data_IF_190407547705
#
_entry.id   IF_190407547705
#
_cell.length_a   1.000
_cell.length_b   1.000
_cell.length_c   1.000
_cell.angle_alpha   90.00
_cell.angle_beta   90.00
_cell.angle_gamma   90.00
#
_symmetry.space_group_name_H-M   'P 1'
#
loop_
_entity.id
_entity.type
_entity.pdbx_description
1 polymer ?
#
# COMPACT_ATOMS: atom_id res chain seq x y z
N UNK A 1 -24.34 41.40 -64.56
CA UNK A 1 -25.18 41.50 -65.60
C UNK A 1 -26.09 40.67 -66.21
N UNK A 2 -27.78 40.96 -66.85
CA UNK A 2 -28.15 40.25 -67.56
C UNK A 2 -28.41 39.16 -66.91
N UNK A 3 -29.98 39.16 -66.83
CA UNK A 3 -31.29 39.08 -67.62
C UNK A 3 -31.78 37.27 -67.77
N UNK A 4 -32.67 36.91 -68.12
CA UNK A 4 -34.33 37.13 -68.03
C UNK A 4 -35.09 36.17 -68.00
N UNK A 5 -36.23 36.08 -67.44
CA UNK A 5 -37.41 36.13 -67.48
C UNK A 5 -37.91 34.53 -68.11
N UNK A 6 -39.11 33.94 -67.31
CA UNK A 6 -40.64 33.81 -67.96
C UNK A 6 -40.80 32.35 -68.22
N UNK A 7 -41.54 31.63 -67.94
CA UNK A 7 -42.82 31.08 -68.56
C UNK A 7 -43.86 30.29 -67.85
N UNK A 8 -44.81 31.03 -67.84
CA UNK A 8 -45.60 30.91 -66.45
C UNK A 8 -46.49 29.58 -67.61
N UNK A 9 -47.32 28.64 -67.44
CA UNK A 9 -48.48 27.94 -67.99
C UNK A 9 -49.39 27.40 -66.89
N UNK A 10 -50.61 28.02 -67.22
CA UNK A 10 -51.74 27.35 -66.53
C UNK A 10 -51.99 26.34 -66.72
N UNK A 11 -52.39 25.21 -66.30
CA UNK A 11 -53.40 23.66 -66.46
C UNK A 11 -54.12 23.54 -65.68
N UNK A 12 -55.35 24.17 -65.47
CA UNK A 12 -56.51 23.55 -64.67
C UNK A 12 -56.67 22.04 -64.92
N UNK A 13 -56.89 21.18 -63.76
CA UNK A 13 -57.38 20.14 -64.38
C UNK A 13 -57.89 19.13 -62.73
N UNK A 14 -59.04 19.18 -62.55
CA UNK A 14 -59.34 18.41 -61.72
C UNK A 14 -59.23 17.74 -60.57
N UNK A 15 -60.08 18.26 -59.52
CA UNK A 15 -60.29 17.84 -57.92
C UNK A 15 -61.11 16.78 -58.16
N UNK A 16 -59.80 15.49 -57.87
CA UNK A 16 -60.38 14.01 -56.93
C UNK A 16 -59.84 14.40 -55.91
N UNK A 17 -60.92 14.16 -54.81
CA UNK A 17 -61.24 14.82 -53.65
C UNK A 17 -60.49 13.17 -53.00
N UNK A 18 -58.95 13.30 -53.16
CA UNK A 18 -58.40 12.19 -51.85
C UNK A 18 -58.80 12.15 -50.68
N UNK A 19 -59.81 11.49 -50.33
CA UNK A 19 -60.28 11.54 -48.25
C UNK A 19 -58.69 10.38 -48.39
N UNK A 20 -58.33 11.92 -47.24
CA UNK A 20 -57.25 10.78 -46.62
C UNK A 20 -57.84 10.28 -45.46
N UNK A 21 -58.17 8.74 -45.73
CA UNK A 21 -58.32 8.19 -44.06
C UNK A 21 -57.61 8.81 -42.99
N UNK A 22 -58.16 9.02 -42.19
CA UNK A 22 -58.04 9.61 -41.23
C UNK A 22 -57.48 8.19 -40.07
N UNK A 23 -56.23 8.02 -39.88
CA UNK A 23 -55.61 6.84 -39.39
C UNK A 23 -54.74 7.63 -38.20
N UNK A 24 -56.36 6.55 -37.12
CA UNK A 24 -56.03 7.16 -35.84
C UNK A 24 -54.46 7.65 -35.42
N UNK A 25 -53.89 8.53 -34.56
CA UNK A 25 -52.78 8.45 -34.08
C UNK A 25 -52.64 7.27 -33.49
N UNK A 26 -51.48 5.97 -33.97
CA UNK A 26 -51.21 5.11 -32.63
C UNK A 26 -50.72 6.06 -31.69
N UNK A 27 -51.85 5.49 -30.24
CA UNK A 27 -50.92 5.98 -29.19
C UNK A 27 -49.80 5.89 -28.65
N UNK A 28 -48.97 6.61 -28.67
CA UNK A 28 -47.66 6.79 -28.61
C UNK A 28 -47.43 6.52 -26.89
N UNK A 29 -47.44 5.32 -26.88
CA UNK A 29 -47.18 4.97 -25.85
C UNK A 29 -45.38 4.74 -25.25
N UNK A 30 -45.07 5.77 -24.39
CA UNK A 30 -44.09 5.96 -24.03
C UNK A 30 -43.32 4.71 -23.57
N UNK A 31 -42.01 4.94 -24.17
CA UNK A 31 -41.40 3.89 -24.26
C UNK A 31 -41.59 3.50 -22.36
N UNK A 32 -41.00 2.81 -21.74
CA UNK A 32 -40.78 2.39 -20.37
C UNK A 32 -39.54 3.21 -19.88
N UNK A 33 -39.45 3.53 -18.92
CA UNK A 33 -37.86 4.08 -18.91
C UNK A 33 -37.06 3.27 -18.59
N UNK A 34 -36.06 3.42 -19.46
CA UNK A 34 -35.00 2.73 -19.08
C UNK A 34 -34.49 2.09 -18.11
N UNK A 35 -34.72 1.04 -17.29
CA UNK A 35 -33.62 0.49 -16.17
C UNK A 35 -32.80 0.76 -16.74
N UNK A 36 -31.91 1.50 -15.68
CA UNK A 36 -30.30 1.84 -15.13
C UNK A 36 -29.63 0.43 -15.02
N UNK A 37 -28.83 -0.45 -16.10
CA UNK A 37 -28.44 -1.32 -15.55
C UNK A 37 -27.77 -1.27 -14.59
N UNK A 38 -27.98 -2.10 -13.76
CA UNK A 38 -27.16 -1.96 -12.43
C UNK A 38 -25.56 -2.75 -12.53
N UNK A 39 -24.50 -2.11 -11.97
CA UNK A 39 -22.99 -2.33 -13.02
C UNK A 39 -23.42 -4.32 -11.59
N UNK A 40 -22.63 -4.91 -12.41
CA UNK A 40 -22.52 -5.97 -11.76
C UNK A 40 -20.85 -6.19 -11.63
N UNK A 41 -20.53 -6.62 -9.94
CA UNK A 41 -19.29 -6.40 -10.13
C UNK A 41 -18.40 -7.92 -9.82
N UNK A 42 -19.29 -8.87 -10.21
CA UNK A 42 -18.90 -10.47 -10.31
C UNK A 42 -17.51 -10.50 -11.46
N UNK A 43 -17.10 -11.22 -11.39
CA UNK A 43 -15.98 -11.52 -12.67
C UNK A 43 -14.43 -11.42 -11.84
N UNK A 44 -13.52 -11.83 -12.54
CA UNK A 44 -12.35 -11.71 -12.46
C UNK A 44 -11.70 -10.09 -12.93
N UNK A 45 -10.85 -9.81 -12.50
CA UNK A 45 -10.03 -8.64 -12.71
C UNK A 45 -8.35 -8.29 -12.75
N UNK A 46 -8.14 -7.64 -13.00
CA UNK A 46 -6.71 -7.14 -12.86
C UNK A 46 -6.48 -5.94 -12.98
N UNK A 47 -5.30 -5.69 -12.30
CA UNK A 47 -4.97 -3.81 -12.19
C UNK A 47 -3.63 -3.36 -11.86
N UNK A 48 -3.66 -2.47 -11.44
CA UNK A 48 -2.33 -1.70 -11.31
C UNK A 48 -3.12 -0.79 -9.57
N UNK A 49 -2.03 -0.59 -8.91
CA UNK A 49 -1.95 0.25 -7.84
C UNK A 49 -0.96 1.15 -7.59
N UNK A 50 -1.32 2.52 -6.76
CA UNK A 50 0.09 3.10 -6.30
C UNK A 50 -0.49 3.84 -4.93
N UNK A 51 0.34 4.21 -4.26
CA UNK A 51 0.31 4.31 -3.07
C UNK A 51 1.22 4.89 -2.03
N UNK A 52 0.75 5.66 -0.93
CA UNK A 52 2.04 6.03 0.15
C UNK A 52 2.03 5.74 1.26
N UNK A 53 2.64 4.48 1.87
CA UNK A 53 2.72 4.12 3.36
C UNK A 53 3.26 4.91 4.36
N UNK A 54 2.85 4.71 5.57
CA UNK A 54 3.99 5.23 7.04
C UNK A 54 3.89 4.30 7.57
N UNK A 55 4.71 4.12 8.11
CA UNK A 55 5.61 3.00 9.36
C UNK A 55 4.91 3.66 10.73
N UNK A 56 4.00 1.79 11.64
CA UNK A 56 3.64 2.44 12.92
C UNK A 56 4.95 2.17 13.86
N UNK A 57 4.17 2.08 15.56
CA UNK A 57 5.11 2.44 16.18
C UNK A 57 5.91 0.96 16.36
N UNK A 58 7.27 1.13 16.09
CA UNK A 58 8.08 -0.15 15.54
C UNK A 58 8.71 -1.18 16.99
N UNK A 59 8.63 -0.33 18.07
CA UNK A 59 9.36 -0.18 19.35
C UNK A 59 10.60 -1.08 19.17
N UNK A 60 11.95 -0.47 19.02
CA UNK A 60 12.74 -1.21 18.68
C UNK A 60 13.34 -1.45 20.14
N UNK A 61 13.94 -2.43 20.21
CA UNK A 61 14.69 -2.83 21.37
C UNK A 61 16.34 -3.44 21.69
N UNK A 62 17.13 -3.12 22.12
CA UNK A 62 18.61 -3.38 21.95
C UNK A 62 18.70 -4.22 23.38
N UNK A 63 19.56 -5.91 23.08
CA UNK A 63 20.04 -6.50 23.82
C UNK A 63 21.57 -6.90 23.81
N UNK A 64 22.31 -7.20 24.84
CA UNK A 64 23.86 -7.10 24.39
C UNK A 64 23.69 -8.49 25.24
N UNK A 65 24.49 -9.43 24.35
CA UNK A 65 24.67 -10.95 24.41
C UNK A 65 26.20 -11.16 24.94
N UNK A 66 26.29 -12.05 25.90
CA UNK A 66 27.85 -12.09 25.84
C UNK A 66 28.72 -11.19 26.65
N UNK A 67 28.43 -10.69 27.85
CA UNK A 67 29.61 -9.47 28.54
C UNK A 67 30.62 -9.94 29.16
N UNK A 68 31.00 -11.17 28.34
CA UNK A 68 32.34 -11.85 29.61
C UNK A 68 33.49 -10.87 29.79
N UNK A 69 33.49 -10.07 29.30
CA UNK A 69 34.51 -8.92 29.48
C UNK A 69 33.69 -7.82 28.95
N UNK A 70 32.93 -7.32 29.63
CA UNK A 70 31.72 -6.51 28.73
C UNK A 70 31.37 -5.45 29.89
N UNK A 71 32.08 -5.14 31.35
CA UNK A 71 31.46 -4.35 32.47
C UNK A 71 31.91 -3.14 31.88
N UNK A 72 32.92 -3.02 31.49
CA UNK A 72 33.01 -1.62 30.60
C UNK A 72 32.20 -1.29 29.71
N UNK A 73 31.84 -2.08 28.46
CA UNK A 73 30.66 -1.84 27.58
C UNK A 73 29.45 -1.53 27.96
N UNK A 74 29.35 -2.91 28.85
CA UNK A 74 28.00 -2.80 29.46
C UNK A 74 27.97 -0.93 29.94
N UNK A 75 28.89 -1.14 31.25
CA UNK A 75 28.73 0.61 31.67
C UNK A 75 28.36 1.82 30.72
N UNK A 76 29.45 1.66 29.68
CA UNK A 76 29.42 2.57 28.57
C UNK A 76 28.47 2.62 27.97
N UNK A 77 27.39 1.11 27.37
CA UNK A 77 25.82 1.55 26.65
C UNK A 77 25.18 2.24 27.73
N UNK A 78 25.10 1.66 28.44
CA UNK A 78 24.02 2.12 29.51
C UNK A 78 24.09 3.55 30.45
N UNK A 79 25.13 4.30 30.14
CA UNK A 79 25.84 5.11 31.43
C UNK A 79 26.23 6.17 30.07
N UNK A 80 26.68 6.18 29.20
CA UNK A 80 27.85 6.84 28.36
C UNK A 80 26.59 7.36 27.19
N UNK A 81 25.52 6.49 26.27
CA UNK A 81 25.17 7.22 25.43
C UNK A 81 23.59 7.67 26.02
N UNK A 82 23.29 8.82 25.64
CA UNK A 82 21.87 9.54 25.88
C UNK A 82 20.57 8.62 24.98
N UNK A 83 19.87 8.38 25.93
CA UNK A 83 18.99 7.62 25.63
C UNK A 83 18.94 5.93 25.49
N UNK A 84 20.37 5.65 25.69
CA UNK A 84 20.50 4.24 26.35
C UNK A 84 20.77 3.81 27.63
N UNK A 85 19.71 3.73 28.04
CA UNK A 85 19.17 2.62 29.29
C UNK A 85 19.22 1.28 28.89
N UNK A 86 19.36 0.11 30.06
CA UNK A 86 19.26 -1.48 29.60
C UNK A 86 17.40 -1.36 29.69
N UNK A 87 17.05 -1.20 28.57
CA UNK A 87 15.68 -1.54 28.27
C UNK A 87 14.89 -0.55 28.02
N UNK A 88 15.57 0.28 26.99
CA UNK A 88 15.14 1.60 26.42
C UNK A 88 15.15 1.47 25.17
N UNK A 89 14.25 2.24 24.77
CA UNK A 89 13.99 2.73 23.59
C UNK A 89 14.71 3.22 22.74
N UNK A 90 15.18 3.15 21.97
CA UNK A 90 15.53 3.49 20.45
C UNK A 90 14.84 4.18 20.18
N UNK A 91 14.64 5.86 19.61
CA UNK A 91 13.44 6.21 18.58
C UNK A 91 13.19 5.31 17.44
N UNK A 92 11.75 5.62 17.59
CA UNK A 92 11.19 4.55 16.69
C UNK A 92 11.81 5.24 15.09
N UNK A 93 12.22 3.80 14.64
CA UNK A 93 12.30 4.05 12.91
C UNK A 93 11.05 3.96 12.17
N UNK A 94 9.98 4.71 11.77
CA UNK A 94 9.26 4.34 10.96
C UNK A 94 9.37 4.69 9.63
N UNK A 95 9.18 3.63 8.97
CA UNK A 95 9.92 3.99 7.32
C UNK A 95 8.70 4.15 6.31
N UNK A 96 9.22 5.04 5.79
CA UNK A 96 8.23 5.88 5.02
C UNK A 96 8.45 5.79 3.23
N UNK A 97 7.45 5.77 2.33
CA UNK A 97 7.39 6.06 1.10
C UNK A 97 6.63 5.57 -0.09
N UNK A 98 6.43 5.84 -0.97
CA UNK A 98 6.14 5.34 -1.84
C UNK A 98 6.14 3.84 -2.38
N UNK A 99 4.86 3.77 -3.02
CA UNK A 99 5.02 2.10 -3.25
C UNK A 99 4.22 1.66 -4.83
N UNK A 100 4.30 0.84 -5.41
CA UNK A 100 3.24 0.42 -6.42
C UNK A 100 3.41 -0.66 -7.16
N UNK A 101 2.21 -1.74 -7.85
CA UNK A 101 2.26 -3.04 -7.87
C UNK A 101 1.19 -3.31 -8.72
N UNK A 102 0.66 -4.17 -8.79
CA UNK A 102 -0.50 -5.11 -9.71
C UNK A 102 -0.93 -5.65 -8.83
N UNK A 103 -1.56 -6.16 -9.12
CA UNK A 103 -3.48 -6.94 -8.43
C UNK A 103 -4.19 -7.90 -9.44
N UNK A 104 -4.59 -9.11 -8.37
CA UNK A 104 -5.66 -10.13 -9.23
C UNK A 104 -7.12 -10.37 -8.60
N UNK A 105 -7.84 -10.58 -8.86
CA UNK A 105 -8.66 -10.94 -7.92
C UNK A 105 -10.02 -11.67 -8.32
N UNK A 106 -10.92 -11.86 -7.96
CA UNK A 106 -11.90 -12.40 -8.11
C UNK A 106 -13.34 -12.16 -7.24
N UNK A 107 -14.13 -11.59 -8.08
CA UNK A 107 -15.57 -10.45 -7.16
C UNK A 107 -16.22 -11.60 -7.65
N UNK A 108 -17.71 -12.40 -6.49
CA UNK A 108 -18.97 -12.53 -6.94
C UNK A 108 -19.32 -11.99 -5.79
N UNK A 109 -20.91 -11.18 -6.38
CA UNK A 109 -22.07 -10.56 -5.94
C UNK A 109 -22.93 -11.40 -6.11
N UNK A 110 -23.64 -11.56 -4.34
CA UNK A 110 -24.90 -11.89 -4.13
C UNK A 110 -25.88 -10.58 -3.72
N UNK A 111 -26.74 -10.29 -4.60
CA UNK A 111 -27.50 -8.98 -4.42
C UNK A 111 -27.32 -7.81 -4.23
N UNK A 112 -26.81 -6.77 -3.53
CA UNK A 112 -26.09 -5.52 -2.68
C UNK A 112 -24.90 -6.31 -2.08
N UNK A 113 -24.69 -8.04 -1.29
CA UNK A 113 -23.83 -8.18 -0.62
C UNK A 113 -22.51 -8.87 -2.26
N UNK A 114 -21.23 -8.19 -1.74
CA UNK A 114 -19.84 -9.08 -2.63
C UNK A 114 -19.16 -9.68 -1.39
N UNK A 115 -18.54 -10.90 -1.99
CA UNK A 115 -17.23 -11.20 -1.46
C UNK A 115 -16.12 -11.73 -2.35
N UNK A 116 -14.94 -11.78 -2.14
CA UNK A 116 -14.14 -11.65 -2.85
C UNK A 116 -12.71 -12.37 -2.64
N UNK A 117 -11.99 -12.57 -3.16
CA UNK A 117 -10.64 -13.08 -3.12
C UNK A 117 -9.64 -11.83 -3.94
N UNK A 118 -8.34 -11.36 -3.39
CA UNK A 118 -7.41 -10.53 -4.40
C UNK A 118 -6.35 -10.77 -4.07
N UNK A 119 -5.39 -11.22 -4.49
CA UNK A 119 -3.52 -10.98 -4.31
C UNK A 119 -3.40 -9.59 -4.91
N UNK A 120 -1.82 -9.62 -4.17
CA UNK A 120 -1.12 -8.04 -4.90
C UNK A 120 0.50 -8.54 -4.61
N UNK A 121 0.97 -7.82 -5.72
CA UNK A 121 2.26 -7.33 -5.10
C UNK A 121 3.09 -6.20 -5.49
N UNK A 122 3.60 -5.41 -4.71
CA UNK A 122 3.97 -4.17 -5.15
C UNK A 122 5.54 -4.10 -4.90
N UNK A 123 6.51 -3.36 -5.83
CA UNK A 123 7.70 -2.99 -5.48
C UNK A 123 7.54 -1.39 -4.33
N UNK A 124 8.00 -1.46 -3.32
CA UNK A 124 8.14 -0.50 -2.16
C UNK A 124 9.45 0.22 -1.88
N UNK A 125 9.53 1.51 -1.80
CA UNK A 125 10.81 2.25 -0.81
C UNK A 125 10.45 2.89 0.00
N UNK A 126 10.03 1.99 1.36
CA UNK A 126 10.05 2.42 2.51
C UNK A 126 11.06 2.22 3.09
N UNK A 127 11.71 3.43 3.24
CA UNK A 127 13.30 3.37 4.21
C UNK A 127 13.27 4.62 5.43
N UNK A 128 13.59 4.11 6.42
CA UNK A 128 14.08 4.89 7.58
C UNK A 128 15.38 4.26 8.07
N UNK A 129 16.46 5.88 8.17
CA UNK A 129 17.96 5.47 8.63
C UNK A 129 17.48 6.85 9.68
N UNK A 130 18.72 6.63 10.71
CA UNK A 130 19.05 7.18 11.74
C UNK A 130 20.64 7.53 11.84
N UNK A 131 21.35 8.42 12.05
CA UNK A 131 22.72 8.63 12.25
C UNK A 131 22.63 9.41 13.38
N UNK A 132 23.48 8.77 14.21
CA UNK A 132 23.67 9.62 16.01
C UNK A 132 24.87 9.73 15.84
N UNK A 133 26.01 10.62 16.27
CA UNK A 133 26.92 10.99 16.78
C UNK A 133 26.77 11.59 18.14
N UNK A 134 27.46 11.08 19.28
CA UNK A 134 27.82 11.85 20.49
C UNK A 134 29.15 11.43 21.38
N UNK A 135 29.60 12.54 21.30
CA UNK A 135 30.48 12.94 22.86
C UNK A 135 30.54 12.50 23.80
N UNK A 136 31.36 11.19 24.46
CA UNK A 136 30.99 11.15 25.77
C UNK A 136 31.66 12.25 26.62
N UNK A 137 30.84 12.73 27.99
CA UNK A 137 31.28 13.46 28.46
C UNK A 137 32.42 12.84 29.65
N UNK A 138 32.16 11.68 29.60
CA UNK A 138 33.05 11.15 30.84
C UNK A 138 34.84 11.14 30.38
N UNK A 139 35.09 10.72 29.42
CA UNK A 139 36.14 10.68 28.73
C UNK A 139 36.38 11.22 26.94
N UNK A 140 35.50 11.92 26.53
CA UNK A 140 36.08 12.19 24.91
C UNK A 140 35.89 11.48 23.79
N UNK A 141 35.47 10.04 24.05
CA UNK A 141 35.45 9.24 23.14
C UNK A 141 33.94 9.92 22.13
N UNK A 142 33.89 9.53 21.06
CA UNK A 142 33.16 9.75 20.21
C UNK A 142 32.75 8.90 19.91
N UNK A 143 31.04 8.72 19.81
CA UNK A 143 30.61 7.28 18.82
C UNK A 143 29.57 7.93 17.95
N UNK A 144 29.66 7.09 17.07
CA UNK A 144 29.05 7.13 15.75
C UNK A 144 28.20 6.13 15.51
N UNK A 145 26.49 6.14 15.45
CA UNK A 145 25.83 5.15 15.55
C UNK A 145 24.57 5.01 14.17
N UNK A 146 24.69 4.07 13.77
CA UNK A 146 23.90 4.06 12.34
C UNK A 146 23.06 3.19 12.38
N UNK A 147 21.88 3.27 12.69
CA UNK A 147 20.93 2.38 12.06
C UNK A 147 19.73 2.33 10.59
N UNK A 148 18.94 1.29 9.96
CA UNK A 148 18.35 1.54 9.14
C UNK A 148 17.52 0.37 9.06
N UNK A 149 15.92 0.88 8.36
CA UNK A 149 15.22 -0.45 8.01
C UNK A 149 14.53 0.04 6.79
N UNK A 150 14.41 -1.42 5.86
CA UNK A 150 13.95 -0.87 4.78
C UNK A 150 12.62 -1.93 4.26
N UNK A 151 11.73 -1.77 3.41
CA UNK A 151 10.72 -2.44 2.81
C UNK A 151 10.87 -2.60 1.38
N UNK A 152 11.88 -3.38 0.92
CA UNK A 152 11.97 -3.48 -0.63
C UNK A 152 10.68 -3.55 -1.73
N UNK A 153 9.70 -4.53 -1.15
CA UNK A 153 8.87 -5.03 -2.07
C UNK A 153 8.04 -5.80 -0.80
N UNK A 154 6.49 -5.77 -0.96
CA UNK A 154 5.45 -6.48 -0.14
C UNK A 154 4.07 -7.06 -1.42
N UNK A 155 3.60 -7.76 -0.43
CA UNK A 155 2.28 -8.40 -1.03
C UNK A 155 2.11 -9.40 -0.77
N UNK A 156 0.19 -9.06 -0.66
CA UNK A 156 -1.15 -10.16 0.01
C UNK A 156 -1.84 -10.38 -0.76
N UNK A 157 -2.06 -11.50 0.02
CA UNK A 157 -3.57 -12.30 -0.02
C UNK A 157 -4.23 -12.33 0.45
N UNK A 158 -6.36 -11.96 0.29
CA UNK A 158 -6.70 -10.96 1.37
C UNK A 158 -8.16 -11.69 0.56
N UNK A 159 -9.11 -12.01 1.51
CA UNK A 159 -10.66 -12.25 1.27
C UNK A 159 -11.27 -10.53 1.81
N UNK A 160 -12.53 -10.33 0.76
CA UNK A 160 -12.65 -9.25 0.79
C UNK A 160 -14.01 -9.36 0.82
N UNK A 161 -15.06 -8.31 1.39
CA UNK A 161 -16.22 -8.13 1.88
C UNK A 161 -17.13 -7.53 1.40
N UNK A 162 -18.02 -7.10 0.90
CA UNK A 162 -18.58 -5.44 0.21
C UNK A 162 -20.19 -5.60 0.42
N UNK A 163 -20.30 -4.33 0.61
CA UNK A 163 -21.46 -3.66 -0.23
C UNK A 163 -21.83 -2.93 -1.49
N UNK A 164 -22.44 -2.99 -2.52
CA UNK A 164 -22.47 -1.98 -4.01
C UNK A 164 -23.78 -1.56 -3.30
N UNK A 165 -23.96 -0.49 -4.14
CA UNK A 165 -25.05 0.70 -4.24
C UNK A 165 -24.93 1.17 -5.94
N UNK A 166 -25.33 0.10 -6.93
CA UNK A 166 -24.99 0.62 -8.19
C UNK A 166 -23.86 0.80 -8.66
N UNK A 167 -22.87 2.09 -9.01
CA UNK A 167 -21.88 2.03 -9.27
C UNK A 167 -20.62 2.14 -8.12
N UNK A 168 -21.34 2.10 -6.83
CA UNK A 168 -20.05 1.98 -6.10
C UNK A 168 -19.95 0.89 -5.35
N UNK A 169 -19.33 0.42 -4.64
CA UNK A 169 -18.62 -0.86 -4.04
C UNK A 169 -17.82 0.14 -2.58
N UNK A 170 -18.48 -0.55 -1.56
CA UNK A 170 -17.55 -0.38 -0.41
C UNK A 170 -17.14 -1.82 0.01
N UNK A 171 -15.95 -1.81 1.08
CA UNK A 171 -15.54 -3.04 1.27
C UNK A 171 -14.79 -3.18 2.26
N UNK A 172 -14.40 -4.18 3.21
CA UNK A 172 -13.41 -4.26 4.33
C UNK A 172 -12.71 -5.54 3.48
N UNK A 173 -11.68 -6.17 4.32
CA UNK A 173 -10.22 -6.71 3.45
C UNK A 173 -9.45 -7.03 4.66
N UNK A 174 -9.03 -8.41 4.53
CA UNK A 174 -8.35 -8.47 5.79
C UNK A 174 -7.72 -10.17 4.83
N UNK A 175 -6.40 -10.68 5.56
CA UNK A 175 -5.37 -11.61 4.84
C UNK A 175 -4.23 -11.43 5.29
N UNK A 176 -3.50 -12.24 4.87
CA UNK A 176 -1.97 -12.37 4.56
C UNK A 176 -1.26 -11.07 4.31
N UNK A 177 0.13 -10.89 4.96
CA UNK A 177 1.18 -10.12 4.01
C UNK A 177 2.43 -10.78 3.89
N UNK A 178 2.66 -10.47 3.40
CA UNK A 178 4.46 -11.10 3.28
C UNK A 178 5.06 -10.12 2.40
N UNK A 179 6.68 -10.11 2.86
CA UNK A 179 7.57 -8.90 2.39
C UNK A 179 8.63 -8.91 2.72
N UNK A 180 9.79 -8.04 2.11
CA UNK A 180 10.84 -8.46 2.21
C UNK A 180 11.84 -7.10 3.31
N UNK A 181 11.83 -7.61 4.53
CA UNK A 181 12.55 -6.55 5.46
C UNK A 181 14.06 -6.69 5.63
N UNK A 182 14.74 -5.52 5.82
CA UNK A 182 15.68 -5.24 5.96
C UNK A 182 16.51 -4.48 6.65
N UNK A 183 17.43 -4.27 7.92
CA UNK A 183 17.69 -4.07 8.91
C UNK A 183 19.26 -3.90 8.68
N UNK A 184 19.97 -3.00 9.08
CA UNK A 184 21.25 -3.03 9.14
C UNK A 184 21.10 -1.84 10.66
N UNK A 185 22.73 -2.28 11.50
CA UNK A 185 23.30 -1.89 12.43
C UNK A 185 24.57 -1.70 12.58
N UNK A 186 24.93 0.03 12.60
CA UNK A 186 26.04 -0.09 12.73
C UNK A 186 26.84 1.07 14.09
N UNK A 187 27.71 0.31 14.43
CA UNK A 187 28.15 1.27 15.81
C UNK A 187 29.76 1.15 16.30
N UNK A 188 30.19 2.53 16.18
CA UNK A 188 31.73 2.56 16.18
C UNK A 188 32.00 3.56 17.16
N UNK A 189 32.95 3.61 17.84
CA UNK A 189 33.59 4.28 19.12
C UNK A 189 34.84 4.61 18.75
N UNK A 190 35.23 6.04 18.49
CA UNK A 190 36.74 6.20 17.83
C UNK A 190 37.63 6.30 19.15
N UNK A 191 38.79 5.28 19.46
CA UNK A 191 39.98 5.73 20.29
C UNK A 191 40.36 7.12 20.78
N UNK A 192 39.94 7.21 21.58
CA UNK A 192 40.02 8.70 22.48
C UNK A 192 40.05 8.57 24.13
N UNK A 193 40.96 9.17 25.11
CA UNK A 193 40.84 9.64 26.02
C UNK A 193 39.99 8.41 26.87
N UNK A 194 40.49 7.18 26.68
CA UNK A 194 40.27 5.71 28.17
C UNK A 194 39.22 4.99 28.46
N UNK A 195 38.25 5.13 27.33
CA UNK A 195 36.47 4.74 27.41
C UNK A 195 36.50 3.47 26.58
N UNK A 196 36.67 3.33 24.89
CA UNK A 196 35.97 2.31 24.46
C UNK A 196 36.49 1.74 23.38
N UNK A 197 38.05 2.07 23.15
CA UNK A 197 38.84 1.17 22.55
C UNK A 197 38.72 1.12 21.42
N UNK A 198 38.45 1.54 20.54
CA UNK A 198 37.95 1.50 18.87
C UNK A 198 36.94 0.26 18.40
N UNK A 199 35.81 0.18 19.49
CA UNK A 199 34.86 -0.95 18.84
C UNK A 199 34.02 -0.51 18.32
N UNK A 200 34.10 -1.51 17.56
CA UNK A 200 33.01 -1.68 16.67
C UNK A 200 32.34 -2.64 16.00
N UNK A 201 30.87 -2.59 15.66
CA UNK A 201 30.03 -3.81 15.27
C UNK A 201 28.64 -3.17 14.08
N UNK A 202 28.92 -4.53 13.74
CA UNK A 202 28.37 -4.16 12.40
C UNK A 202 27.31 -5.45 12.10
N UNK A 203 26.26 -5.19 11.55
CA UNK A 203 25.21 -6.47 11.08
C UNK A 203 24.10 -6.02 10.12
N UNK A 204 23.92 -6.62 9.20
CA UNK A 204 22.59 -6.89 8.45
C UNK A 204 21.83 -8.06 8.29
N UNK A 205 20.85 -7.57 8.12
CA UNK A 205 20.09 -9.25 8.40
C UNK A 205 18.94 -8.64 6.91
N UNK A 206 18.63 -9.32 6.09
CA UNK A 206 17.28 -9.27 4.55
C UNK A 206 16.39 -10.62 5.24
N UNK A 207 15.43 -10.85 5.55
CA UNK A 207 14.42 -11.81 5.57
C UNK A 207 12.90 -11.43 4.87
N UNK A 208 12.26 -12.36 4.47
CA UNK A 208 11.29 -12.39 4.10
C UNK A 208 10.14 -12.65 5.27
N UNK A 209 9.50 -11.71 5.19
CA UNK A 209 8.63 -11.70 6.70
C UNK A 209 7.11 -12.33 6.54
N UNK A 210 6.44 -13.17 7.16
CA UNK A 210 4.91 -13.36 6.96
C UNK A 210 4.11 -12.82 7.69
N UNK A 211 3.01 -12.01 7.64
CA UNK A 211 2.04 -11.60 8.33
C UNK A 211 0.77 -11.37 8.18
N UNK A 212 0.51 -10.42 8.82
CA UNK A 212 -1.13 -10.05 8.47
C UNK A 212 -1.62 -8.55 7.99
N UNK A 213 -2.70 -8.61 7.07
CA UNK A 213 -3.57 -7.23 6.67
C UNK A 213 -4.54 -7.29 6.99
N UNK A 214 -5.21 -5.87 7.25
CA UNK A 214 -6.91 -5.63 7.64
C UNK A 214 -6.60 -4.20 6.68
N UNK A 215 -8.31 -4.39 6.42
CA UNK A 215 -7.94 -2.67 5.55
C UNK A 215 -9.80 -2.56 5.32
N UNK A 216 -10.11 -1.37 4.40
CA UNK A 216 -11.00 -0.94 3.96
C UNK A 216 -10.79 -0.23 2.72
N UNK A 217 -11.97 -0.06 1.79
CA UNK A 217 -12.37 0.17 0.57
C UNK A 217 -13.65 0.69 0.10
N UNK A 218 -12.96 1.93 -1.19
CA UNK A 218 -14.14 2.39 -1.90
C UNK A 218 -14.20 2.10 -3.18
N UNK A 219 -14.87 1.86 -4.14
CA UNK A 219 -14.43 1.58 -5.33
C UNK A 219 -15.67 2.05 -6.41
N UNK A 220 -15.01 2.73 -7.47
CA UNK A 220 -16.34 3.30 -7.91
C UNK A 220 -16.15 2.72 -9.68
N UNK A 221 -17.23 2.22 -10.43
CA UNK A 221 -17.39 1.51 -11.85
C UNK A 221 -17.39 2.60 -12.81
N UNK A 222 -16.50 2.55 -13.61
CA UNK A 222 -16.70 3.66 -14.84
C UNK A 222 -16.43 2.92 -16.17
N UNK A 223 -16.72 3.97 -17.39
CA UNK A 223 -16.53 3.31 -18.37
C UNK A 223 -16.69 1.63 -18.68
N UNK A 224 -17.78 1.09 -18.76
CA UNK A 224 -18.34 0.01 -18.39
C UNK A 224 -17.25 -1.49 -17.37
N UNK A 225 -15.93 -1.53 -18.44
CA UNK A 225 -15.13 -3.04 -16.89
C UNK A 225 -14.45 -1.97 -16.39
N UNK A 226 -14.21 -1.06 -16.42
CA UNK A 226 -12.70 -0.33 -15.05
C UNK A 226 -13.16 0.32 -14.12
N UNK A 227 -12.87 0.17 -13.05
CA UNK A 227 -13.13 0.58 -11.73
C UNK A 227 -12.35 1.48 -11.23
N UNK A 228 -12.15 2.34 -10.29
CA UNK A 228 -11.29 2.94 -9.45
C UNK A 228 -11.44 3.34 -8.07
N UNK A 229 -10.58 2.92 -7.33
CA UNK A 229 -11.09 2.88 -5.62
C UNK A 229 -9.52 3.44 -5.07
N UNK A 230 -10.23 3.54 -3.82
CA UNK A 230 -9.01 4.08 -2.82
C UNK A 230 -9.18 3.20 -1.79
N UNK A 231 -7.89 2.50 -1.08
CA UNK A 231 -8.16 1.51 -0.05
C UNK A 231 -6.82 1.87 0.57
N UNK A 232 -7.40 1.83 1.94
CA UNK A 232 -6.50 1.87 2.90
C UNK A 232 -6.20 -0.03 3.51
N UNK A 233 -4.83 -0.22 3.88
CA UNK A 233 -4.39 -1.53 4.88
C UNK A 233 -3.56 -0.90 5.94
N UNK A 234 -3.80 -1.65 6.70
CA UNK A 234 -2.32 -2.02 7.91
C UNK A 234 -2.14 -3.25 7.54
N UNK A 235 -0.74 -3.19 7.94
CA UNK A 235 0.59 -4.33 7.59
C UNK A 235 0.93 -4.81 8.75
N UNK A 236 0.88 -6.05 9.17
CA UNK A 236 2.03 -6.35 10.14
C UNK A 236 2.19 -7.01 9.86
N UNK A 237 4.11 -7.21 9.60
CA UNK A 237 4.95 -8.64 9.09
C UNK A 237 5.49 -9.40 10.31
N UNK A 238 5.28 -8.35 11.63
CA UNK A 238 6.37 -8.92 12.62
C UNK A 238 7.12 -8.17 13.03
N UNK A 239 7.91 -9.31 13.92
CA UNK A 239 8.97 -8.97 14.54
C UNK A 239 9.97 -8.92 13.33
N UNK A 240 11.22 -8.49 13.55
CA UNK A 240 12.38 -8.72 12.86
C UNK A 240 13.88 -8.75 13.88
N UNK A 241 14.86 -9.08 14.07
CA UNK A 241 15.96 -9.32 14.50
C UNK A 241 17.73 -9.12 13.96
N UNK A 242 18.52 -7.84 14.13
CA UNK A 242 19.54 -8.11 13.10
C UNK A 242 20.73 -8.07 14.56
N UNK A 243 21.55 -8.68 14.31
CA UNK A 243 22.39 -8.87 15.39
C UNK A 243 23.71 -8.31 14.44
N UNK A 244 24.19 -7.14 15.61
CA UNK A 244 25.86 -6.79 15.05
C UNK A 244 27.07 -7.20 15.67
N UNK A 245 27.79 -7.91 15.12
CA UNK A 245 29.24 -8.30 15.90
C UNK A 245 30.16 -7.17 15.91
N UNK A 246 30.65 -7.90 17.41
CA UNK A 246 32.08 -6.47 17.42
C UNK A 246 33.25 -7.46 16.20
N UNK A 247 33.63 -6.21 15.70
CA UNK A 247 35.06 -6.27 14.65
C UNK A 247 36.62 -6.27 15.59
N UNK A 248 35.90 -5.90 16.48
CA UNK A 248 37.78 -5.85 17.69
C UNK A 248 38.24 -6.85 18.04
N UNK A 249 39.34 -7.15 17.93
CA UNK A 249 39.53 -8.36 18.48
C UNK A 249 39.45 -9.19 19.77
N UNK A 250 39.86 -8.45 20.85
CA UNK A 250 39.76 -8.39 21.96
C UNK A 250 38.36 -8.94 22.53
N UNK A 251 37.34 -8.74 22.12
CA UNK A 251 35.55 -8.55 22.15
C UNK A 251 34.77 -9.32 20.54
N UNK A 252 35.20 -10.18 20.25
CA UNK A 252 34.78 -11.05 18.83
C UNK A 252 33.79 -11.65 19.46
N UNK A 253 33.32 -11.83 20.86
CA UNK A 253 32.04 -12.67 21.34
C UNK A 253 30.97 -12.07 22.10
N UNK A 254 31.36 -10.61 21.56
CA UNK A 254 30.21 -9.59 22.04
C UNK A 254 29.20 -9.15 20.67
N UNK A 255 28.43 -9.49 21.06
CA UNK A 255 27.09 -8.91 20.52
C UNK A 255 26.24 -8.15 20.44
N UNK A 256 25.78 -7.26 19.74
CA UNK A 256 24.43 -6.35 20.17
C UNK A 256 23.05 -6.81 18.83
N UNK A 257 22.05 -7.07 19.22
CA UNK A 257 21.00 -7.49 18.62
C UNK A 257 19.81 -6.33 18.94
N UNK A 258 19.58 -6.25 17.62
CA UNK A 258 18.10 -4.81 17.44
C UNK A 258 16.92 -6.28 16.79
N UNK A 259 16.35 -5.76 17.74
CA UNK A 259 14.78 -6.22 17.34
C UNK A 259 13.62 -5.23 17.26
N UNK A 260 12.91 -5.26 16.20
CA UNK A 260 12.15 -4.30 16.11
C UNK A 260 10.76 -4.68 15.13
N UNK A 261 9.54 -4.51 15.35
CA UNK A 261 8.47 -4.65 14.66
C UNK A 261 8.09 -3.88 13.42
N UNK A 262 7.89 -4.58 12.33
CA UNK A 262 7.65 -4.21 11.11
C UNK A 262 6.34 -4.01 10.62
N UNK A 263 5.21 -2.86 11.07
CA UNK A 263 3.90 -2.29 10.37
C UNK A 263 4.07 -1.07 9.87
N UNK A 264 3.01 -1.03 9.12
CA UNK A 264 2.98 -0.54 7.91
C UNK A 264 1.64 -0.05 7.68
N UNK A 265 1.01 1.20 7.77
CA UNK A 265 -0.40 1.56 7.04
C UNK A 265 -0.68 2.39 5.92
N UNK A 266 -0.96 2.17 4.90
CA UNK A 266 -1.32 2.55 3.43
C UNK A 266 -1.94 2.90 2.86
N UNK A 267 -2.06 3.98 2.18
CA UNK A 267 -3.03 4.99 1.47
C UNK A 267 -3.11 4.47 -0.10
N UNK A 268 -3.59 3.68 -0.61
CA UNK A 268 -3.46 3.64 -1.75
C UNK A 268 -4.54 3.89 -3.14
N UNK A 269 -4.17 3.97 -4.12
CA UNK A 269 -5.36 4.22 -5.81
C UNK A 269 -5.30 2.74 -6.41
N UNK A 270 -6.28 2.62 -6.78
CA UNK A 270 -6.50 1.39 -7.27
C UNK A 270 -6.79 1.70 -8.96
N UNK A 271 -6.79 1.18 -10.06
CA UNK A 271 -7.61 1.10 -10.95
C UNK A 271 -7.62 -0.52 -11.97
N UNK A 272 -8.75 -1.01 -11.50
CA UNK A 272 -9.25 -2.11 -12.30
C UNK A 272 -9.47 -2.56 -13.73
N UNK A 273 -9.31 -3.53 -14.29
CA UNK A 273 -9.73 -3.93 -15.74
C UNK A 273 -10.48 -5.35 -15.56
N UNK A 274 -12.16 -5.39 -15.08
CA UNK A 274 -12.79 -6.76 -15.00
C UNK A 274 -13.48 -7.63 -16.41
N UNK A 275 -12.68 -8.56 -16.55
CA UNK A 275 -13.52 -9.35 -17.55
C UNK A 275 -14.43 -10.17 -16.84
N UNK A 276 -15.21 -10.08 -18.08
CA UNK A 276 -16.94 -10.42 -18.00
C UNK A 276 -17.78 -9.45 -18.51
N UNK A 277 -19.38 -10.03 -19.42
CA UNK A 277 -19.82 -8.81 -19.94
C UNK A 277 -20.52 -7.88 -18.90
N UNK A 278 -20.91 -6.77 -19.39
CA UNK A 278 -21.96 -6.08 -18.70
C UNK A 278 -22.81 -6.57 -18.27
N UNK A 279 -23.52 -6.40 -17.75
CA UNK A 279 -24.80 -6.64 -16.54
C UNK A 279 -25.85 -6.52 -17.86
N UNK A 280 -26.55 -7.73 -18.26
CA UNK A 280 -27.65 -7.32 -18.96
C UNK A 280 -29.12 -7.24 -17.98
N UNK A 281 -29.78 -6.14 -18.49
CA UNK A 281 -30.94 -6.33 -17.33
C UNK A 281 -32.15 -7.31 -17.70
N UNK A 282 -32.29 -7.92 -16.76
CA UNK A 282 -33.11 -9.09 -16.46
C UNK A 282 -34.60 -8.44 -16.26
N UNK A 283 -35.32 -8.41 -17.15
CA UNK A 283 -36.74 -8.23 -17.21
C UNK A 283 -37.48 -9.35 -15.76
#
# INVERSE_FOLDING_TARGET
MKRILIAAAVALGTASGAQAADLAARPYTKAPPAVAAVYDWTGFYVGGNVGYGWGGNTDPSLSLVNPGNAGNITTFLTTGLPGFSSGNQFPNLNPDGVFGGLQIGYDRQFGSWLLGVVADIQGADFTARRNAFTTLAANGADVTEGLSAKITWFGTVRGKAGFAMGDWLAYGTGGLAYGNTESSISFFCTPGGGGCGGVSFAGHSSEVKVGWTAGAGISRSFAGNWNVGVEYLHIDLGRSSVTGLSTTGGLLTTSITQSQRFTEDTVRLTVNYKFGGQAVARY
#
